data_IF_578851573708
#
_entry.id   IF_578851573708
#
_cell.length_a   1.000
_cell.length_b   1.000
_cell.length_c   1.000
_cell.angle_alpha   90.00
_cell.angle_beta   90.00
_cell.angle_gamma   90.00
#
_symmetry.space_group_name_H-M   'P 1'
#
loop_
_entity.id
_entity.type
_entity.pdbx_description
1 polymer ?
#
# COMPACT_ATOMS: atom_id res chain seq x y z
N UNK A 1 -8.28 49.94 -3.22
CA UNK A 1 -7.27 49.29 -3.12
C UNK A 1 -6.63 49.05 -1.79
N UNK A 2 -6.89 47.53 -1.30
CA UNK A 2 -5.76 46.95 -0.43
C UNK A 2 -6.29 45.67 -0.66
N UNK A 3 -5.04 45.28 -0.96
CA UNK A 3 -4.35 43.96 -0.59
C UNK A 3 -4.72 42.30 -0.09
N UNK A 4 -5.11 41.06 -1.37
CA UNK A 4 -5.15 40.20 -1.00
C UNK A 4 -4.15 39.20 0.22
N UNK A 5 -4.92 39.14 1.10
CA UNK A 5 -3.18 38.09 2.13
C UNK A 5 -3.60 36.86 1.48
N UNK A 6 -2.58 35.86 0.31
CA UNK A 6 -2.17 34.84 0.32
C UNK A 6 -1.46 34.13 1.46
N UNK A 7 -2.92 32.68 1.75
CA UNK A 7 -2.42 32.35 3.01
C UNK A 7 -1.11 31.33 2.38
N UNK A 8 -0.02 31.26 2.60
CA UNK A 8 1.25 30.74 1.93
C UNK A 8 0.82 29.28 3.29
N UNK A 9 0.54 28.57 2.28
CA UNK A 9 0.72 26.78 2.95
C UNK A 9 2.28 26.59 3.04
N UNK A 10 2.53 26.57 4.62
CA UNK A 10 4.13 26.39 5.47
C UNK A 10 4.02 25.12 4.93
N UNK A 11 5.29 24.34 4.55
CA UNK A 11 6.16 23.49 4.78
C UNK A 11 6.42 22.29 5.47
N UNK A 12 6.05 22.71 6.82
CA UNK A 12 6.46 21.98 8.34
C UNK A 12 5.23 21.34 8.64
N UNK A 13 4.59 20.71 8.27
CA UNK A 13 3.55 19.31 8.59
C UNK A 13 3.78 17.83 8.62
N UNK A 14 5.32 17.79 8.08
CA UNK A 14 5.65 16.67 7.68
C UNK A 14 6.57 16.31 9.00
N UNK A 15 5.59 15.98 10.53
CA UNK A 15 6.16 15.82 11.77
C UNK A 15 6.95 14.49 11.46
N UNK A 16 7.57 13.70 11.13
CA UNK A 16 8.29 12.40 11.31
C UNK A 16 8.30 11.40 12.79
N UNK A 17 6.86 10.79 12.92
CA UNK A 17 6.64 10.38 13.44
C UNK A 17 6.78 8.51 14.04
N UNK A 18 8.36 8.90 14.19
CA UNK A 18 8.86 7.50 14.39
C UNK A 18 8.92 6.56 15.06
N UNK A 19 7.81 6.49 15.73
CA UNK A 19 7.09 5.32 17.05
C UNK A 19 6.21 4.89 16.74
N UNK A 20 4.83 4.93 15.54
CA UNK A 20 3.79 4.09 15.67
C UNK A 20 4.10 3.25 14.65
N UNK A 21 3.37 2.12 14.94
CA UNK A 21 3.79 1.18 14.12
C UNK A 21 3.14 1.33 12.69
N UNK A 22 3.72 1.17 11.89
CA UNK A 22 3.57 1.62 10.08
C UNK A 22 2.06 1.02 10.10
N UNK A 23 0.89 1.79 9.47
CA UNK A 23 -0.01 1.69 8.72
C UNK A 23 0.05 0.62 7.57
N UNK A 24 -0.62 -1.17 7.69
CA UNK A 24 -0.45 -1.50 6.88
C UNK A 24 -1.10 -1.40 5.74
N UNK A 25 -0.43 -1.76 4.27
CA UNK A 25 -1.33 -1.42 2.90
C UNK A 25 -1.23 -2.37 2.41
N UNK A 26 -2.75 -3.54 2.61
CA UNK A 26 -2.37 -4.90 1.79
C UNK A 26 -3.15 -4.92 0.55
N UNK A 27 -2.53 -5.79 -0.19
CA UNK A 27 -2.25 -5.52 -1.53
C UNK A 27 -3.06 -6.84 -1.83
N UNK A 28 -4.28 -7.01 -2.64
CA UNK A 28 -4.86 -7.86 -3.32
C UNK A 28 -4.25 -7.65 -4.79
N UNK A 29 -3.55 -8.79 -5.81
CA UNK A 29 -3.29 -9.35 -6.74
C UNK A 29 -3.39 -10.77 -7.45
N UNK A 30 -3.50 -10.76 -8.59
CA UNK A 30 -3.25 -12.62 -9.05
C UNK A 30 -1.66 -12.69 -8.52
N UNK A 31 -2.03 -14.45 -7.66
CA UNK A 31 -0.35 -14.76 -7.59
C UNK A 31 0.35 -15.25 -8.60
N UNK A 32 -0.31 -15.63 -9.29
CA UNK A 32 0.40 -15.83 -11.13
C UNK A 32 0.11 -15.16 -12.26
N UNK A 33 1.19 -14.93 -13.28
CA UNK A 33 0.64 -14.59 -14.55
C UNK A 33 -0.75 -14.64 -15.24
N UNK A 34 -1.25 -14.01 -15.72
CA UNK A 34 -2.83 -14.00 -16.59
C UNK A 34 -2.34 -13.81 -17.92
N UNK A 35 -3.34 -15.34 -18.55
CA UNK A 35 -2.91 -14.98 -20.09
C UNK A 35 -3.24 -13.52 -20.44
N UNK A 36 -3.28 -13.28 -21.73
CA UNK A 36 -3.65 -11.63 -22.36
C UNK A 36 -2.37 -11.05 -21.85
N UNK A 37 -1.70 -11.25 -20.37
CA UNK A 37 -0.61 -9.91 -20.21
C UNK A 37 0.91 -10.17 -20.15
N UNK A 38 2.02 -9.81 -20.17
CA UNK A 38 3.21 -9.58 -20.29
C UNK A 38 3.90 -10.55 -19.51
N UNK A 39 4.78 -11.59 -19.51
CA UNK A 39 5.39 -12.25 -18.23
C UNK A 39 5.66 -10.63 -17.18
N UNK A 40 5.40 -11.46 -16.00
CA UNK A 40 6.26 -10.73 -14.78
C UNK A 40 5.45 -9.10 -14.68
N UNK A 41 3.77 -9.11 -15.64
CA UNK A 41 3.18 -7.77 -15.42
C UNK A 41 2.38 -7.66 -13.85
N UNK A 42 2.41 -8.94 -13.51
CA UNK A 42 1.40 -8.07 -11.92
C UNK A 42 2.80 -7.84 -10.84
N UNK A 43 4.30 -8.36 -11.39
CA UNK A 43 5.45 -8.33 -10.63
C UNK A 43 5.12 -6.46 -10.54
N UNK A 44 5.00 -6.06 -11.93
CA UNK A 44 5.37 -4.72 -11.88
C UNK A 44 4.12 -3.51 -11.32
N UNK A 45 3.03 -3.93 -11.52
CA UNK A 45 1.82 -3.28 -10.95
C UNK A 45 2.20 -3.42 -9.03
N UNK A 46 2.35 -4.29 -8.68
CA UNK A 46 3.20 -4.84 -7.13
C UNK A 46 4.23 -3.73 -6.79
N UNK A 47 5.33 -3.47 -7.71
CA UNK A 47 6.42 -2.85 -7.52
C UNK A 47 5.72 -1.23 -7.34
N UNK A 48 5.08 -0.90 -8.46
CA UNK A 48 4.13 0.63 -8.31
C UNK A 48 3.60 0.46 -7.11
N UNK A 49 2.32 -0.78 -6.76
CA UNK A 49 1.51 -0.19 -5.06
C UNK A 49 2.30 0.12 -4.35
N UNK A 50 4.01 -0.60 -4.53
CA UNK A 50 4.74 -0.81 -3.17
C UNK A 50 5.09 0.92 -3.03
N UNK A 51 5.65 1.47 -4.02
CA UNK A 51 6.25 2.85 -3.81
C UNK A 51 5.24 3.84 -3.56
N UNK A 52 4.00 3.88 -4.05
CA UNK A 52 2.87 4.64 -3.67
C UNK A 52 2.52 4.29 -2.32
N UNK A 53 2.38 3.11 -1.33
CA UNK A 53 2.03 2.85 -0.54
C UNK A 53 3.09 3.63 0.69
N UNK A 54 4.65 3.49 0.09
CA UNK A 54 5.86 3.73 0.87
C UNK A 54 5.50 5.39 0.91
N UNK A 55 5.38 5.94 0.23
CA UNK A 55 5.08 7.15 -0.19
C UNK A 55 3.98 8.08 0.57
N UNK A 56 2.83 6.86 0.72
CA UNK A 56 2.01 7.49 1.26
C UNK A 56 2.12 7.51 2.56
N UNK A 57 3.50 6.87 3.66
CA UNK A 57 3.17 6.26 4.95
C UNK A 57 2.91 5.23 5.25
N UNK A 58 2.37 4.27 4.18
CA UNK A 58 2.24 3.43 4.63
C UNK A 58 3.02 1.87 4.53
N UNK A 59 3.03 0.66 5.23
CA UNK A 59 3.94 -0.37 4.70
C UNK A 59 2.90 -1.40 4.23
N UNK A 60 3.73 -1.66 2.64
CA UNK A 60 3.04 -2.46 1.65
C UNK A 60 2.80 -4.25 1.95
N UNK A 61 1.88 -4.65 1.95
CA UNK A 61 1.96 -6.33 2.82
C UNK A 61 0.72 -6.96 1.61
N UNK A 62 1.47 -8.04 0.70
CA UNK A 62 0.44 -8.52 -0.09
C UNK A 62 -0.04 -9.82 1.06
N UNK A 63 -1.31 -9.25 0.58
CA UNK A 63 -2.40 -10.40 1.49
C UNK A 63 -2.60 -11.94 1.27
N UNK A 64 -2.22 -12.37 0.06
CA UNK A 64 -1.83 -14.04 -0.48
C UNK A 64 -0.22 -14.40 -0.05
N UNK A 65 0.48 -13.53 0.88
CA UNK A 65 1.93 -13.83 1.22
C UNK A 65 1.67 -15.32 2.23
N UNK A 66 2.05 -16.32 1.47
CA UNK A 66 2.27 -17.66 2.66
C UNK A 66 3.15 -18.36 1.54
N UNK A 67 3.75 -19.07 2.39
CA UNK A 67 4.24 -20.61 1.92
C UNK A 67 4.10 -21.86 1.91
N UNK A 68 2.69 -21.58 2.72
CA UNK A 68 1.95 -23.25 2.82
C UNK A 68 0.52 -22.93 2.45
N UNK A 69 0.56 -23.29 1.09
CA UNK A 69 -1.28 -23.29 0.41
C UNK A 69 -2.30 -23.36 1.10
N UNK A 70 -2.11 -24.54 2.28
CA UNK A 70 -3.53 -25.13 2.65
C UNK A 70 -3.69 -23.60 3.58
N UNK A 71 -2.93 -22.89 3.97
CA UNK A 71 -3.79 -21.52 5.14
C UNK A 71 -3.91 -20.22 3.74
N UNK A 72 -3.70 -20.27 3.11
CA UNK A 72 -3.85 -19.12 1.91
C UNK A 72 -4.96 -18.52 2.48
N UNK A 73 -5.87 -19.51 2.35
CA UNK A 73 -7.16 -18.58 2.38
C UNK A 73 -7.77 -18.10 3.59
N UNK A 74 -7.46 -18.60 4.90
CA UNK A 74 -8.00 -18.36 6.22
C UNK A 74 -7.02 -16.58 6.31
N UNK A 75 -5.39 -16.69 5.96
CA UNK A 75 -4.79 -15.77 6.05
C UNK A 75 -5.09 -14.49 5.31
N UNK A 76 -5.78 -14.81 3.77
CA UNK A 76 -6.17 -13.35 2.78
C UNK A 76 -7.32 -13.03 4.04
N UNK A 77 -8.64 -13.95 4.21
CA UNK A 77 -9.53 -13.14 4.89
C UNK A 77 -9.02 -12.52 6.21
N UNK A 78 -7.84 -12.86 7.11
CA UNK A 78 -7.63 -12.07 8.32
C UNK A 78 -6.79 -11.13 7.51
N UNK A 79 -6.08 -10.99 7.23
CA UNK A 79 -5.21 -9.90 6.42
C UNK A 79 -6.49 -8.66 5.52
N UNK A 80 -7.20 -8.79 5.05
CA UNK A 80 -8.18 -8.15 4.74
C UNK A 80 -8.96 -7.51 6.01
N UNK A 81 -9.22 -7.98 6.74
CA UNK A 81 -9.92 -7.89 7.95
C UNK A 81 -8.88 -6.91 9.15
N UNK A 82 -7.81 -7.25 9.00
CA UNK A 82 -6.74 -6.75 10.04
C UNK A 82 -5.89 -5.14 9.01
N UNK A 83 -5.80 -5.21 7.88
CA UNK A 83 -5.23 -4.17 7.29
C UNK A 83 -6.24 -3.27 7.38
N UNK A 84 -5.65 -1.65 7.40
CA UNK A 84 -6.17 -0.33 7.54
C UNK A 84 -7.02 0.21 6.75
N UNK A 85 -6.04 -0.30 5.06
CA UNK A 85 -6.25 -0.10 4.02
C UNK A 85 -6.08 -1.30 3.22
N UNK A 86 -6.43 -1.27 1.99
CA UNK A 86 -6.95 -2.68 1.13
C UNK A 86 -6.49 -2.07 -0.55
N UNK A 87 -5.72 -2.76 -0.96
CA UNK A 87 -5.67 -2.20 -2.65
C UNK A 87 -6.09 -3.53 -3.31
#
# INVERSE_FOLDING_TARGET
MAKQQTKEINQDDVKDNKNMPPHICGIIMPIADIEGYPTGHWRNVHDIICEASNDAGFKANLVSSDDDVAVIQKRIVQNLYENPIVV
#
